data_IF_974054115123
#
_entry.id   IF_974054115123
#
_cell.length_a   1.000
_cell.length_b   1.000
_cell.length_c   1.000
_cell.angle_alpha   90.00
_cell.angle_beta   90.00
_cell.angle_gamma   90.00
#
_symmetry.space_group_name_H-M   'P 1'
#
loop_
_entity.id
_entity.type
_entity.pdbx_description
1 polymer ?
#
# COMPACT_ATOMS: atom_id res chain seq x y z
N UNK A 1 18.03 -19.11 -4.12
CA UNK A 1 16.86 -18.52 -4.64
C UNK A 1 15.98 -19.33 -4.80
N UNK A 2 14.98 -19.27 -4.87
CA UNK A 2 13.18 -20.13 -4.76
C UNK A 2 13.18 -20.01 -6.56
N UNK A 3 12.69 -21.85 -6.85
CA UNK A 3 12.28 -21.79 -8.32
C UNK A 3 10.92 -21.02 -8.14
N UNK A 4 11.41 -20.51 -9.41
CA UNK A 4 9.69 -19.99 -9.92
C UNK A 4 9.57 -18.41 -9.88
N UNK A 5 10.33 -17.78 -9.19
CA UNK A 5 9.49 -16.12 -9.32
C UNK A 5 10.66 -15.53 -10.31
N UNK A 6 9.59 -14.33 -11.38
CA UNK A 6 10.07 -13.47 -12.11
C UNK A 6 11.33 -12.71 -12.05
N UNK A 7 12.06 -12.15 -12.43
CA UNK A 7 13.58 -11.65 -12.66
C UNK A 7 13.44 -10.64 -11.84
N UNK A 8 13.52 -10.13 -10.78
CA UNK A 8 14.02 -9.17 -10.70
C UNK A 8 14.82 -7.89 -10.83
N UNK A 9 14.04 -6.57 -10.78
CA UNK A 9 15.19 -5.49 -11.55
C UNK A 9 15.96 -5.50 -10.65
N UNK A 10 17.31 -5.68 -10.82
CA UNK A 10 18.63 -5.59 -9.99
C UNK A 10 18.56 -5.26 -8.84
N UNK A 11 18.50 -3.54 -8.88
CA UNK A 11 18.17 -2.52 -8.15
C UNK A 11 17.37 -3.16 -6.44
N UNK A 12 16.26 -3.83 -6.78
CA UNK A 12 15.23 -4.13 -5.25
C UNK A 12 15.44 -5.62 -4.76
N UNK A 13 16.04 -6.17 -5.80
CA UNK A 13 16.05 -7.78 -5.28
C UNK A 13 16.78 -8.12 -4.10
N UNK A 14 17.74 -7.69 -3.71
CA UNK A 14 18.21 -8.55 -2.01
C UNK A 14 17.05 -7.20 -1.53
N UNK A 15 16.74 -6.64 -1.34
CA UNK A 15 15.97 -6.06 -0.19
C UNK A 15 14.83 -6.75 -0.49
N UNK A 16 14.14 -7.20 -1.50
CA UNK A 16 13.09 -7.91 -1.58
C UNK A 16 13.21 -9.32 -0.88
N UNK A 17 14.17 -10.40 -1.15
CA UNK A 17 15.36 -10.97 -0.37
C UNK A 17 15.17 -11.17 1.04
N UNK A 18 15.70 -10.30 1.32
CA UNK A 18 15.70 -9.66 2.62
C UNK A 18 14.62 -9.14 3.19
N UNK A 19 13.78 -8.75 2.95
CA UNK A 19 12.26 -8.66 3.28
C UNK A 19 11.91 -9.41 3.63
N UNK A 20 11.33 -10.39 2.60
CA UNK A 20 10.91 -11.90 3.22
C UNK A 20 11.73 -12.69 4.14
N UNK A 21 12.94 -12.54 3.95
CA UNK A 21 13.73 -13.67 4.91
C UNK A 21 13.86 -13.23 6.28
N UNK A 22 13.66 -11.68 6.96
CA UNK A 22 13.75 -11.46 7.96
C UNK A 22 11.79 -11.00 8.64
N UNK A 23 11.27 -10.79 7.82
CA UNK A 23 9.77 -10.26 7.99
C UNK A 23 8.46 -11.75 7.86
N UNK A 24 8.63 -12.24 9.11
CA UNK A 24 7.61 -12.78 9.06
C UNK A 24 5.66 -12.33 10.05
N UNK A 25 5.09 -11.84 9.01
CA UNK A 25 3.78 -11.26 10.06
C UNK A 25 3.00 -12.36 10.79
N UNK A 26 2.58 -11.49 12.08
CA UNK A 26 2.21 -12.01 13.34
C UNK A 26 1.24 -11.94 12.64
N UNK A 27 0.33 -13.13 13.34
CA UNK A 27 -1.82 -13.71 13.28
C UNK A 27 -2.11 -11.90 12.67
N UNK A 28 -1.97 -11.62 14.14
CA UNK A 28 -2.91 -9.80 14.20
C UNK A 28 -2.74 -9.21 12.74
N UNK A 29 -1.18 -9.02 12.40
CA UNK A 29 -1.36 -8.22 11.36
C UNK A 29 -1.71 -8.89 10.08
N UNK A 30 -1.88 -10.39 9.78
CA UNK A 30 -2.20 -11.18 8.61
C UNK A 30 -3.80 -10.85 9.25
N UNK A 31 -4.77 -11.04 9.89
CA UNK A 31 -6.03 -10.93 10.00
C UNK A 31 -6.34 -9.39 9.98
N UNK A 32 -5.65 -8.43 10.28
CA UNK A 32 -6.22 -7.60 9.99
C UNK A 32 -5.90 -7.00 8.41
N UNK A 33 -5.12 -7.24 7.80
CA UNK A 33 -4.74 -7.21 6.34
C UNK A 33 -6.07 -7.84 5.35
N UNK A 34 -6.78 -9.02 5.96
CA UNK A 34 -7.64 -9.59 5.09
C UNK A 34 -8.98 -8.92 5.58
N UNK A 35 -9.46 -8.13 7.14
CA UNK A 35 -10.46 -7.64 7.34
C UNK A 35 -10.19 -6.36 5.96
N UNK A 36 -8.97 -5.42 6.02
CA UNK A 36 -8.81 -4.51 5.12
C UNK A 36 -8.86 -4.99 3.95
N UNK A 37 -8.71 -5.61 3.36
CA UNK A 37 -8.95 -6.67 1.74
C UNK A 37 -10.39 -6.72 1.68
N UNK A 38 -11.06 -7.07 2.39
CA UNK A 38 -12.36 -7.48 2.59
C UNK A 38 -13.51 -5.97 2.68
N UNK A 39 -12.75 -5.18 3.27
CA UNK A 39 -14.07 -3.74 3.62
C UNK A 39 -13.72 -3.09 2.34
N UNK A 40 -12.10 -3.33 1.42
CA UNK A 40 -11.87 -2.43 -0.19
C UNK A 40 -12.66 -3.55 -0.74
N UNK A 41 -13.02 -4.44 -0.67
CA UNK A 41 -13.75 -5.61 -1.91
C UNK A 41 -12.82 -5.86 -2.71
N UNK A 42 -11.27 -5.89 -2.60
CA UNK A 42 -10.33 -6.21 -2.86
C UNK A 42 -9.97 -7.76 -2.97
N UNK A 43 -9.42 -8.57 -3.91
CA UNK A 43 -8.50 -9.78 -3.50
C UNK A 43 -7.43 -9.68 -3.47
N UNK A 44 -6.19 -10.15 -3.01
CA UNK A 44 -4.98 -10.65 -3.21
C UNK A 44 -4.52 -11.14 -4.62
N UNK A 45 -4.90 -12.04 -4.90
CA UNK A 45 -5.28 -12.91 -6.20
C UNK A 45 -5.32 -11.86 -7.65
N UNK A 46 -6.08 -10.86 -7.24
CA UNK A 46 -7.10 -10.11 -8.29
C UNK A 46 -6.00 -8.54 -8.33
N UNK A 47 -5.85 -8.63 -9.72
CA UNK A 47 -5.48 -7.02 -9.92
C UNK A 47 -5.75 -5.79 -9.68
N UNK A 48 -5.57 -4.93 -8.19
CA UNK A 48 -5.96 -3.59 -8.56
C UNK A 48 -4.60 -2.44 -8.62
N UNK A 49 -4.69 -1.56 -8.62
CA UNK A 49 -3.45 -0.26 -8.46
C UNK A 49 -3.47 0.56 -6.86
N UNK A 50 -2.70 0.43 -6.53
CA UNK A 50 -2.35 0.99 -5.20
C UNK A 50 -1.53 2.63 -5.34
N UNK A 51 -2.12 3.59 -4.59
CA UNK A 51 -1.86 4.87 -4.56
C UNK A 51 -1.15 4.52 -2.98
N UNK A 52 -0.28 5.61 -2.35
CA UNK A 52 0.33 5.62 -1.58
C UNK A 52 0.63 7.39 -1.74
N UNK A 53 -0.07 8.18 -1.10
CA UNK A 53 -0.05 9.78 -0.67
C UNK A 53 0.63 10.05 0.62
N UNK A 54 1.60 10.58 0.67
CA UNK A 54 1.63 11.57 2.06
C UNK A 54 1.66 13.18 1.36
N UNK A 55 0.64 14.04 1.19
CA UNK A 55 1.07 15.38 0.63
C UNK A 55 2.08 15.64 -0.28
N UNK A 56 1.80 15.73 -1.28
CA UNK A 56 2.18 16.19 -2.34
C UNK A 56 1.35 16.46 -3.21
N UNK A 57 1.58 17.78 -4.75
CA UNK A 57 0.52 18.30 -5.50
C UNK A 57 0.16 17.44 -6.51
N UNK A 58 0.83 15.70 -6.39
CA UNK A 58 0.49 15.22 -7.40
C UNK A 58 -0.61 14.13 -7.30
N UNK A 59 -1.39 14.18 -6.36
CA UNK A 59 -2.31 13.02 -6.55
C UNK A 59 -3.59 13.43 -7.47
N UNK A 60 -4.17 14.45 -7.58
CA UNK A 60 -5.16 15.20 -8.82
C UNK A 60 -4.59 14.67 -9.95
N UNK A 61 -3.42 14.82 -10.37
CA UNK A 61 -2.74 14.64 -11.59
C UNK A 61 -2.46 13.19 -12.00
N UNK A 62 -2.34 12.42 -11.11
CA UNK A 62 -2.51 10.53 -10.74
C UNK A 62 -3.80 9.83 -11.28
N UNK A 63 -4.65 10.36 -10.82
CA UNK A 63 -5.62 9.99 -11.38
C UNK A 63 -6.60 10.31 -12.53
N UNK A 64 -6.41 11.36 -13.19
CA UNK A 64 -6.18 11.68 -14.82
C UNK A 64 -5.25 11.09 -15.81
N UNK A 65 -4.09 10.49 -15.74
CA UNK A 65 -3.63 10.22 -16.26
C UNK A 65 -3.15 9.00 -16.98
N UNK A 66 -3.90 8.41 -16.14
CA UNK A 66 -3.09 6.98 -16.50
C UNK A 66 -4.16 5.68 -16.04
N UNK A 67 -5.25 5.58 -16.89
CA UNK A 67 -6.05 4.87 -17.17
C UNK A 67 -6.24 3.63 -16.87
N UNK A 68 -6.42 3.05 -15.39
CA UNK A 68 -5.52 2.33 -14.72
C UNK A 68 -6.71 1.10 -15.28
N UNK A 69 -6.53 -0.08 -15.15
CA UNK A 69 -7.29 -0.76 -15.16
C UNK A 69 -8.04 -2.02 -14.07
N UNK A 70 -8.88 -1.77 -13.73
CA UNK A 70 -9.46 -2.37 -12.07
C UNK A 70 -9.57 -1.27 -10.97
N UNK A 71 -9.78 -1.45 -10.09
CA UNK A 71 -10.01 -1.27 -8.82
C UNK A 71 -8.92 -0.51 -8.52
N UNK A 72 -8.76 1.09 -7.98
CA UNK A 72 -7.55 1.54 -7.79
C UNK A 72 -7.94 1.87 -5.69
N UNK A 73 -6.60 1.66 -5.38
CA UNK A 73 -7.04 1.43 -3.57
C UNK A 73 -5.72 2.64 -3.16
N UNK A 74 -6.41 3.85 -2.27
CA UNK A 74 -5.65 4.62 -1.89
C UNK A 74 -5.47 4.45 -0.15
N UNK A 75 -4.19 4.47 0.02
CA UNK A 75 -3.75 4.32 1.38
C UNK A 75 -2.65 6.10 1.65
N UNK A 76 -3.45 6.52 2.74
CA UNK A 76 -2.63 7.95 3.12
C UNK A 76 -3.32 8.10 4.19
N UNK A 77 -2.44 8.77 5.26
CA UNK A 77 -2.31 9.66 6.74
C UNK A 77 -3.51 10.64 6.60
N UNK A 78 -3.38 10.89 5.35
CA UNK A 78 -4.25 12.44 5.55
C UNK A 78 -5.75 12.62 5.97
N UNK A 79 -6.26 12.57 7.32
CA UNK A 79 -7.55 12.02 7.20
C UNK A 79 -8.37 12.88 6.54
N UNK A 80 -8.33 14.20 5.73
CA UNK A 80 -9.18 14.93 5.07
C UNK A 80 -9.52 14.57 4.15
N UNK A 81 -8.22 13.20 3.19
CA UNK A 81 -8.39 12.99 1.53
C UNK A 81 -8.85 11.98 1.58
N UNK A 82 -8.94 11.34 3.21
CA UNK A 82 -9.38 9.74 3.04
C UNK A 82 -11.25 10.54 3.28
N UNK A 83 -12.01 11.36 4.03
CA UNK A 83 -13.10 11.94 3.59
C UNK A 83 -14.09 12.57 2.36
N UNK A 84 -12.68 13.14 1.37
CA UNK A 84 -13.08 13.43 0.00
C UNK A 84 -13.30 12.27 -0.48
N UNK A 85 -12.49 11.15 -0.16
CA UNK A 85 -12.71 9.74 -0.98
C UNK A 85 -13.95 9.05 -0.52
N UNK A 86 -13.99 9.06 0.68
CA UNK A 86 -15.24 7.99 1.13
C UNK A 86 -16.54 9.34 0.93
N UNK A 87 -16.36 10.36 0.60
CA UNK A 87 -17.42 10.86 0.49
C UNK A 87 -17.96 11.05 -1.61
N UNK A 88 -17.09 10.22 -1.95
CA UNK A 88 -16.71 10.55 -3.43
C UNK A 88 -16.53 11.58 -4.74
N UNK A 89 -15.89 12.34 -3.76
CA UNK A 89 -15.12 12.96 -4.88
C UNK A 89 -14.12 13.09 -5.63
N UNK A 90 -13.47 11.78 -4.85
CA UNK A 90 -12.32 10.90 -5.99
C UNK A 90 -13.36 10.08 -6.75
N UNK A 91 -13.60 9.84 -7.86
CA UNK A 91 -13.73 8.68 -8.84
C UNK A 91 -13.05 8.24 -8.86
N UNK A 92 -13.69 6.76 -8.87
CA UNK A 92 -12.81 5.23 -9.43
C UNK A 92 -11.43 5.36 -8.33
N UNK A 93 -12.05 5.45 -6.83
CA UNK A 93 -11.03 5.47 -5.83
C UNK A 93 -11.52 4.93 -4.57
N UNK A 94 -11.38 4.28 -3.62
CA UNK A 94 -11.28 3.63 -3.21
C UNK A 94 -10.58 3.77 -1.87
N UNK A 95 -10.55 4.45 -0.58
CA UNK A 95 -9.22 4.82 0.25
C UNK A 95 -10.21 3.65 1.60
N UNK A 96 -9.51 3.61 2.72
CA UNK A 96 -9.29 3.47 4.12
C UNK A 96 -10.43 4.31 4.68
N UNK A 97 -10.89 3.86 6.48
CA UNK A 97 -12.17 4.36 6.79
C UNK A 97 -10.81 5.23 7.95
N UNK A 98 -9.85 4.45 8.22
CA UNK A 98 -8.73 4.12 9.04
C UNK A 98 -7.65 4.25 9.12
N UNK A 99 -6.20 4.79 9.48
CA UNK A 99 -5.10 4.89 9.55
C UNK A 99 -4.67 5.99 10.88
N UNK A 100 -3.72 5.08 11.56
CA UNK A 100 -3.66 5.36 13.01
C UNK A 100 -3.07 6.97 12.75
N UNK A 101 -3.66 7.96 13.91
CA UNK A 101 -3.21 8.95 14.08
C UNK A 101 -1.85 8.69 14.67
N UNK A 102 -0.66 9.54 14.57
CA UNK A 102 0.45 9.62 15.28
C UNK A 102 0.90 8.51 16.53
N UNK A 103 2.08 7.99 16.10
CA UNK A 103 2.03 7.34 17.02
C UNK A 103 2.79 7.62 18.40
N UNK A 104 2.01 8.69 19.20
CA UNK A 104 1.64 9.11 20.32
C UNK A 104 1.69 8.37 21.79
N UNK A 105 1.64 6.97 21.69
CA UNK A 105 1.26 6.92 23.60
C UNK A 105 1.47 5.07 22.87
N UNK A 106 2.16 4.48 24.01
CA UNK A 106 2.97 3.33 23.88
C UNK A 106 1.29 1.95 23.57
N UNK A 107 0.76 2.39 24.07
CA UNK A 107 -0.57 1.42 24.00
C UNK A 107 -1.02 1.34 22.77
N UNK A 108 -1.11 3.16 22.19
CA UNK A 108 -1.77 2.70 20.73
C UNK A 108 -0.64 2.89 19.80
N UNK A 109 0.90 2.30 20.15
CA UNK A 109 1.90 2.09 19.48
C UNK A 109 1.58 0.29 18.79
N UNK A 110 1.21 -0.26 19.56
CA UNK A 110 1.10 -1.74 18.96
C UNK A 110 -0.06 -1.65 17.82
N UNK A 111 -1.21 -1.42 18.63
CA UNK A 111 -2.12 -0.83 17.23
C UNK A 111 -2.24 -0.32 15.97
N UNK A 112 -1.57 0.75 16.30
CA UNK A 112 -0.57 2.01 15.22
C UNK A 112 0.40 0.74 14.67
N UNK A 113 1.00 -0.16 15.00
CA UNK A 113 1.87 -0.50 14.16
C UNK A 113 1.35 -1.85 13.65
N UNK A 114 0.41 -2.44 13.83
CA UNK A 114 -0.08 -3.73 12.88
C UNK A 114 -1.08 -2.82 12.59
N UNK A 115 -1.70 -1.86 12.38
CA UNK A 115 -2.44 -1.20 10.89
C UNK A 115 -1.73 -0.75 9.95
N UNK A 116 -0.51 0.12 10.25
CA UNK A 116 0.79 0.49 9.52
C UNK A 116 1.31 -0.50 8.73
N UNK A 117 1.55 -1.59 9.40
CA UNK A 117 1.52 -2.74 8.44
C UNK A 117 1.05 -3.65 7.57
N UNK A 118 -0.08 -3.57 7.91
CA UNK A 118 -1.70 -3.87 7.73
C UNK A 118 -1.46 -3.02 6.22
N UNK A 119 -1.15 -2.35 6.13
CA UNK A 119 -1.58 -1.10 4.73
C UNK A 119 -0.45 -1.16 3.99
N UNK A 120 0.77 -1.90 4.57
CA UNK A 120 1.73 -2.02 3.88
C UNK A 120 1.56 -3.46 2.92
N UNK A 121 0.78 -4.26 3.25
CA UNK A 121 0.68 -5.31 2.74
C UNK A 121 -0.64 -4.84 1.25
N UNK A 122 -1.34 -4.37 1.99
CA UNK A 122 -2.48 -3.41 0.89
C UNK A 122 -1.81 -3.17 -0.22
N UNK A 123 -0.72 -2.39 -0.05
CA UNK A 123 0.13 -1.58 -1.17
C UNK A 123 0.95 -2.99 -1.75
N UNK A 124 1.45 -3.72 -0.95
CA UNK A 124 2.62 -4.70 -1.57
C UNK A 124 1.87 -6.09 -2.70
N UNK A 125 0.45 -6.20 -2.14
CA UNK A 125 -0.64 -7.13 -2.70
C UNK A 125 -1.12 -6.53 -4.37
N UNK A 126 -0.50 -4.96 -4.62
CA UNK A 126 -1.14 -4.20 -6.15
C UNK A 126 -0.14 -4.97 -7.14
N UNK A 127 -1.37 -4.88 -8.03
CA UNK A 127 -0.36 -5.30 -9.58
C UNK A 127 0.30 -3.90 -9.74
N UNK A 128 0.26 -2.73 -9.55
CA UNK A 128 0.99 -1.26 -9.17
C UNK A 128 0.41 -0.24 -8.93
N UNK A 129 1.65 -0.17 -7.89
CA UNK A 129 2.29 1.00 -7.15
C UNK A 129 2.70 2.38 -7.59
N UNK A 130 1.48 3.07 -7.08
CA UNK A 130 2.11 5.08 -7.64
C UNK A 130 2.17 5.21 -5.95
N UNK A 131 3.31 5.82 -5.96
CA UNK A 131 3.92 6.79 -4.69
C UNK A 131 5.14 7.19 -4.78
N UNK A 132 5.06 8.10 -3.74
CA UNK A 132 6.70 8.08 -3.65
C UNK A 132 7.65 7.78 -3.15
N UNK A 133 9.00 8.07 -3.17
CA UNK A 133 10.03 6.42 -3.15
C UNK A 133 10.69 7.13 -1.57
N UNK A 134 9.86 6.83 -0.48
CA UNK A 134 10.24 7.30 0.44
C UNK A 134 9.81 6.06 1.54
N UNK A 135 10.85 5.82 2.59
CA UNK A 135 10.32 5.34 4.05
C UNK A 135 9.10 4.09 3.50
N UNK A 136 7.84 4.03 4.60
CA UNK A 136 6.88 3.48 4.44
C UNK A 136 6.51 2.84 2.52
N UNK A 137 6.95 3.93 1.93
CA UNK A 137 6.57 3.24 0.26
C UNK A 137 7.67 2.27 -0.15
N UNK A 138 8.89 2.84 0.26
CA UNK A 138 9.86 1.50 -0.19
C UNK A 138 9.89 0.17 0.36
N UNK A 139 9.32 0.53 1.58
CA UNK A 139 8.98 -0.85 2.67
C UNK A 139 8.00 -1.69 1.70
N UNK A 140 6.51 -0.96 1.07
CA UNK A 140 5.68 -1.57 0.48
C UNK A 140 6.39 -2.28 -1.16
N UNK A 141 6.98 -1.49 -1.41
CA UNK A 141 8.20 -1.89 -2.96
C UNK A 141 8.46 -3.21 -2.78
N UNK A 142 9.59 -3.50 -1.49
CA UNK A 142 10.36 -4.43 -1.42
C UNK A 142 9.51 -5.62 -1.27
N UNK A 143 8.36 -5.56 -0.27
CA UNK A 143 7.53 -6.73 -0.52
C UNK A 143 6.87 -7.16 -1.85
N UNK A 144 6.23 -5.84 -2.06
CA UNK A 144 6.11 -6.59 -3.31
C UNK A 144 7.04 -7.28 -4.61
N UNK A 145 8.11 -7.08 -4.69
CA UNK A 145 9.18 -7.31 -5.61
C UNK A 145 9.07 -6.47 -7.20
N UNK A 146 8.64 -7.62 -8.17
CA UNK A 146 9.01 -6.91 -9.49
C UNK A 146 7.46 -6.67 -9.63
N UNK A 147 7.04 -5.66 -9.48
CA UNK A 147 5.81 -5.19 -9.92
C UNK A 147 5.68 -3.59 -10.74
N UNK A 148 4.75 -3.33 -11.54
CA UNK A 148 4.95 -2.04 -11.83
C UNK A 148 5.20 -1.05 -10.93
N UNK A 149 5.76 -0.43 -10.79
CA UNK A 149 5.70 1.23 -10.42
C UNK A 149 6.01 2.38 -11.02
N UNK A 150 5.50 3.58 -10.65
CA UNK A 150 5.52 4.87 -10.92
C UNK A 150 5.31 5.62 -9.77
N UNK A 151 6.38 6.89 -10.12
CA UNK A 151 6.66 7.72 -9.46
C UNK A 151 5.87 8.31 -9.25
N UNK A 152 5.61 9.31 -8.35
CA UNK A 152 4.79 10.16 -8.09
C UNK A 152 5.26 12.17 -7.30
N UNK A 153 6.86 11.95 -7.73
CA UNK A 153 7.46 12.92 -7.38
C UNK A 153 7.41 13.85 -8.91
#
# INVERSE_FOLDING_TARGET
MHPGMPPIKERWADLHCMWHALYQPSDRVVKQAEEQFQQLKIKPDRPYTSIHLRLSRCAKHLGLQHGYDGPVVMVTDHAVVRKFVAAGFVKNVTAYKTIPHHFDSAHGAIEGAVTTVSDLAVLAHAKCQVMGQRGFSNMAHWWAGDICFKDAH
#
